data_IF_644044049465
#
_entry.id   IF_644044049465
#
_cell.length_a   1.000
_cell.length_b   1.000
_cell.length_c   1.000
_cell.angle_alpha   90.00
_cell.angle_beta   90.00
_cell.angle_gamma   90.00
#
_symmetry.space_group_name_H-M   'P 1'
#
loop_
_entity.id
_entity.type
_entity.pdbx_description
1 polymer ?
#
# COMPACT_ATOMS: atom_id res chain seq x y z
N UNK A 1 -17.70 -9.33 -9.57
CA UNK A 1 -16.39 -8.54 -8.64
C UNK A 1 -15.62 -9.48 -8.07
N UNK A 2 -14.21 -9.63 -7.95
CA UNK A 2 -13.27 -10.44 -7.92
C UNK A 2 -12.27 -9.96 -6.73
N UNK A 3 -13.01 -10.50 -5.34
CA UNK A 3 -11.79 -10.33 -4.58
C UNK A 3 -10.57 -10.82 -4.68
N UNK A 4 -9.35 -10.58 -3.99
CA UNK A 4 -8.23 -11.02 -3.90
C UNK A 4 -8.20 -12.01 -4.24
N UNK A 5 -7.23 -12.97 -5.13
CA UNK A 5 -7.07 -14.51 -5.05
C UNK A 5 -6.34 -15.00 -3.78
N UNK A 6 -6.30 -15.97 -3.24
CA UNK A 6 -5.66 -16.31 -2.13
C UNK A 6 -4.31 -16.37 -2.35
N UNK A 7 -3.63 -16.28 -3.63
CA UNK A 7 -2.55 -16.45 -4.05
C UNK A 7 -2.02 -14.79 -4.08
N UNK A 8 -2.40 -13.97 -4.38
CA UNK A 8 -2.44 -12.55 -4.28
C UNK A 8 -2.11 -12.40 -2.96
N UNK A 9 -3.28 -12.52 -1.46
CA UNK A 9 -3.12 -12.06 -0.36
C UNK A 9 -1.85 -13.12 0.32
N UNK A 10 -1.40 -13.87 -0.29
CA UNK A 10 -0.13 -14.41 0.05
C UNK A 10 1.25 -13.89 -0.22
N UNK A 11 1.07 -13.15 -1.12
CA UNK A 11 2.11 -12.58 -1.92
C UNK A 11 2.08 -11.06 -0.88
N UNK A 12 1.04 -10.72 -0.79
CA UNK A 12 0.64 -9.32 0.07
C UNK A 12 1.71 -9.97 1.58
N UNK A 13 1.03 -10.67 2.05
CA UNK A 13 1.58 -10.76 3.48
C UNK A 13 3.15 -11.54 3.13
N UNK A 14 4.13 -12.28 2.21
CA UNK A 14 5.18 -12.29 2.07
C UNK A 14 6.00 -11.02 1.66
N UNK A 15 5.42 -10.17 1.44
CA UNK A 15 6.25 -8.69 1.06
C UNK A 15 5.52 -8.10 2.09
N UNK A 16 5.42 -8.15 3.43
CA UNK A 16 4.69 -7.58 4.68
C UNK A 16 3.40 -6.72 4.74
N UNK A 17 2.71 -6.99 4.24
CA UNK A 17 1.08 -6.80 4.42
C UNK A 17 0.58 -7.40 5.39
N UNK A 18 0.10 -6.82 6.07
CA UNK A 18 -1.11 -6.97 7.30
C UNK A 18 -2.22 -7.47 6.66
N UNK A 19 -2.55 -8.97 6.94
CA UNK A 19 -4.46 -8.23 6.82
C UNK A 19 -5.20 -8.27 8.06
N UNK A 20 -5.91 -7.16 8.30
CA UNK A 20 -6.46 -6.80 8.86
C UNK A 20 -8.59 -6.85 8.82
N UNK A 21 -9.28 -7.14 9.87
CA UNK A 21 -9.99 -6.68 9.86
C UNK A 21 -11.26 -8.31 9.21
N UNK A 22 -10.97 -9.12 9.27
CA UNK A 22 -10.96 -10.86 8.43
C UNK A 22 -10.97 -10.60 7.31
N UNK A 23 -10.15 -9.80 6.79
CA UNK A 23 -9.41 -9.74 5.00
C UNK A 23 -10.10 -9.05 4.23
N UNK A 24 -10.83 -7.38 5.41
CA UNK A 24 -11.25 -6.00 4.76
C UNK A 24 -10.27 -5.50 4.37
N UNK A 25 -9.24 -4.97 4.77
CA UNK A 25 -8.10 -4.05 4.73
C UNK A 25 -6.52 -5.11 5.04
N UNK A 26 -5.87 -4.07 4.13
CA UNK A 26 -4.56 -4.09 4.64
C UNK A 26 -3.70 -3.30 4.85
N UNK A 27 -2.60 -3.64 5.27
CA UNK A 27 -1.64 -2.35 6.18
C UNK A 27 -0.15 -2.97 6.23
N UNK A 28 0.73 -1.80 5.91
CA UNK A 28 1.78 -1.83 5.65
C UNK A 28 2.84 -0.69 6.18
N UNK A 29 3.93 -1.18 7.03
CA UNK A 29 4.76 0.36 7.56
C UNK A 29 5.99 0.30 6.78
N UNK A 30 5.94 1.80 6.10
CA UNK A 30 7.21 1.67 4.65
C UNK A 30 7.98 2.90 6.03
N UNK A 31 9.30 2.51 6.07
CA UNK A 31 10.34 3.47 6.48
C UNK A 31 11.50 4.24 5.82
N UNK A 32 11.64 5.17 6.26
CA UNK A 32 12.82 6.05 5.62
C UNK A 32 13.91 6.49 6.55
N UNK A 33 14.70 7.45 5.73
CA UNK A 33 15.77 8.10 6.61
C UNK A 33 15.37 8.90 7.35
N UNK A 34 14.62 10.28 6.54
CA UNK A 34 14.24 11.50 7.08
C UNK A 34 12.74 11.38 6.70
N UNK A 35 12.52 12.56 7.26
CA UNK A 35 10.77 13.11 6.89
C UNK A 35 10.52 13.77 5.50
N UNK A 36 11.39 13.97 4.89
CA UNK A 36 11.50 14.70 3.31
C UNK A 36 11.26 13.69 2.22
N UNK A 37 11.89 11.68 3.03
CA UNK A 37 11.48 10.91 2.21
C UNK A 37 10.75 10.22 2.26
N UNK A 38 9.68 10.37 3.48
CA UNK A 38 8.46 10.11 3.66
C UNK A 38 7.74 11.02 2.34
N UNK A 39 7.79 12.24 2.60
CA UNK A 39 6.81 12.85 1.60
C UNK A 39 7.03 12.52 0.40
N UNK A 40 8.36 12.54 -0.31
CA UNK A 40 8.43 12.36 -1.85
C UNK A 40 8.43 10.81 -2.12
N UNK A 41 7.78 10.00 -1.07
CA UNK A 41 7.19 8.74 -1.37
C UNK A 41 5.69 8.85 -1.55
N UNK A 42 5.09 9.64 -0.69
CA UNK A 42 3.54 9.37 -0.44
C UNK A 42 3.03 10.82 -2.00
N UNK A 43 4.36 11.53 -2.98
CA UNK A 43 4.54 12.03 -3.97
C UNK A 43 4.36 11.06 -5.01
N UNK A 44 4.94 10.20 -5.16
CA UNK A 44 5.34 8.87 -6.29
C UNK A 44 4.01 7.61 -6.34
N UNK A 45 3.56 7.77 -4.62
CA UNK A 45 2.37 7.05 -4.58
C UNK A 45 0.75 7.70 -5.72
N UNK A 46 0.96 8.95 -5.48
CA UNK A 46 -0.59 9.51 -5.76
C UNK A 46 -0.59 9.37 -7.30
N UNK A 47 0.50 9.45 -8.08
CA UNK A 47 0.29 9.34 -9.66
C UNK A 47 -0.89 7.54 -9.89
N UNK A 48 -0.13 6.91 -9.27
CA UNK A 48 -0.95 4.95 -9.29
C UNK A 48 -2.26 5.17 -8.50
N UNK A 49 -2.59 6.00 -7.39
CA UNK A 49 -3.80 5.79 -6.78
C UNK A 49 -4.37 6.78 -7.78
N UNK A 50 -4.43 7.94 -8.52
CA UNK A 50 -5.40 8.51 -9.44
C UNK A 50 -5.62 7.69 -10.35
N UNK A 51 -4.50 6.99 -10.95
CA UNK A 51 -4.55 6.35 -12.28
C UNK A 51 -5.94 4.84 -12.32
N UNK A 52 -5.79 4.55 -10.78
CA UNK A 52 -6.63 3.55 -10.70
C UNK A 52 -7.86 3.79 -10.18
N UNK A 53 -8.19 5.39 -9.81
CA UNK A 53 -9.49 6.43 -8.91
C UNK A 53 -9.19 4.89 -8.03
N UNK A 54 -8.47 4.97 -6.82
CA UNK A 54 -8.50 3.90 -5.79
C UNK A 54 -7.08 4.58 -4.83
N UNK A 55 -7.53 5.10 -3.71
CA UNK A 55 -6.62 5.84 -2.88
C UNK A 55 -6.65 4.94 -1.49
N UNK A 56 -4.99 5.49 -0.65
CA UNK A 56 -4.60 4.71 0.40
C UNK A 56 -5.52 5.76 1.08
N UNK A 57 -5.52 4.95 2.60
CA UNK A 57 -5.16 6.06 3.71
C UNK A 57 -3.65 6.00 4.79
N UNK A 58 -3.48 7.13 4.83
CA UNK A 58 -1.79 7.22 4.79
C UNK A 58 -2.07 8.03 6.35
N UNK A 59 -1.25 7.09 7.06
CA UNK A 59 -0.53 7.88 8.43
C UNK A 59 1.19 8.35 8.14
N UNK A 60 1.53 9.54 8.68
CA UNK A 60 3.07 9.93 8.47
C UNK A 60 3.46 10.20 10.23
N UNK A 61 4.36 9.42 10.55
CA UNK A 61 5.39 9.57 11.65
C UNK A 61 6.49 9.79 11.44
N UNK A 62 6.86 11.12 10.80
CA UNK A 62 8.68 11.01 10.55
C UNK A 62 8.94 11.11 9.75
N UNK A 63 9.77 9.65 9.74
CA UNK A 63 10.60 9.00 8.77
C UNK A 63 9.70 7.58 8.79
N UNK A 64 8.40 7.30 9.46
CA UNK A 64 7.38 5.91 9.04
C UNK A 64 6.17 6.68 8.32
N UNK A 65 6.09 5.85 7.33
CA UNK A 65 4.76 6.02 6.68
C UNK A 65 3.85 5.08 6.25
N UNK A 66 2.54 4.74 6.86
CA UNK A 66 1.53 3.75 7.82
C UNK A 66 0.35 3.93 6.12
N UNK A 67 0.64 3.02 5.50
CA UNK A 67 -0.61 2.85 4.15
C UNK A 67 -1.33 1.61 4.99
N UNK A 68 -2.90 1.95 4.89
CA UNK A 68 -4.35 1.41 4.82
C UNK A 68 -4.83 1.17 3.53
N UNK A 69 -5.20 0.18 2.89
CA UNK A 69 -5.94 -0.30 1.59
C UNK A 69 -7.65 -1.10 1.89
N UNK A 70 -8.27 0.16 1.46
CA UNK A 70 -9.28 -1.24 1.15
C UNK A 70 -10.77 -0.53 0.32
N UNK A 71 -11.72 -1.20 -0.27
CA UNK A 71 -12.26 -0.87 -1.04
C UNK A 71 -13.70 -0.34 -0.01
N UNK A 72 -13.35 0.82 0.03
CA UNK A 72 -15.03 1.29 1.40
C UNK A 72 -16.18 1.14 0.45
N UNK A 73 -16.89 1.33 -0.88
CA UNK A 73 -17.78 1.11 -0.91
C UNK A 73 -18.37 0.07 -1.33
N UNK A 74 -17.32 -1.14 -1.64
CA UNK A 74 -17.64 -2.59 -1.29
C UNK A 74 -17.35 -3.28 -0.40
N UNK A 75 -17.04 -2.21 0.95
CA UNK A 75 -16.57 -3.04 2.49
C UNK A 75 -15.94 -3.88 2.30
N UNK A 76 -14.61 -4.44 1.67
CA UNK A 76 -13.87 -4.81 1.77
C UNK A 76 -12.53 -4.88 0.81
N UNK A 77 -11.49 -5.95 0.72
CA UNK A 77 -10.33 -5.71 -0.28
C UNK A 77 -11.05 -6.23 -1.67
N UNK A 78 -10.56 -5.39 -2.98
CA UNK A 78 -10.53 -5.88 -4.11
C UNK A 78 -9.33 -6.05 -4.85
N UNK A 79 -9.39 -6.02 -6.22
CA UNK A 79 -8.13 -5.90 -7.25
C UNK A 79 -7.58 -4.96 -6.96
N UNK A 80 -8.34 -3.63 -6.79
CA UNK A 80 -7.83 -2.67 -6.82
C UNK A 80 -6.74 -2.13 -5.71
N UNK A 81 -7.20 -2.69 -4.32
CA UNK A 81 -6.38 -2.32 -3.49
C UNK A 81 -5.20 -3.50 -3.48
N UNK A 82 -5.50 -4.54 -4.19
CA UNK A 82 -3.65 -5.28 -4.75
C UNK A 82 -2.89 -4.81 -5.64
N UNK A 83 -4.14 -4.45 -6.68
CA UNK A 83 -2.59 -3.56 -7.59
C UNK A 83 -2.28 -2.20 -6.84
N UNK A 84 -2.93 -1.38 -5.98
CA UNK A 84 -1.91 -0.35 -5.50
C UNK A 84 -1.31 -0.99 -4.39
N UNK A 85 -0.93 -2.19 -3.41
CA UNK A 85 -0.35 -2.42 -2.63
C UNK A 85 0.96 -3.14 -3.60
N UNK A 86 0.84 -3.66 -4.53
CA UNK A 86 1.94 -4.10 -5.85
C UNK A 86 2.91 -2.81 -6.06
N UNK A 87 2.31 -1.69 -6.37
CA UNK A 87 2.96 -0.66 -7.04
C UNK A 87 3.15 0.33 -5.52
N UNK A 88 2.95 0.07 -4.59
CA UNK A 88 3.49 0.81 -3.36
C UNK A 88 4.95 0.03 -3.22
N UNK A 89 4.69 -1.27 -3.27
CA UNK A 89 6.29 -1.92 -2.79
C UNK A 89 7.20 -2.16 -4.02
N UNK A 90 6.82 -1.51 -5.15
CA UNK A 90 7.93 -1.69 -5.86
C UNK A 90 8.12 -0.13 -6.04
N UNK A 91 7.77 0.87 -5.84
CA UNK A 91 8.00 1.93 -5.44
C UNK A 91 9.12 2.03 -3.91
N UNK A 92 8.63 1.39 -3.12
CA UNK A 92 9.52 1.78 -1.80
C UNK A 92 10.84 0.84 -2.22
N UNK A 93 10.54 -0.29 -2.81
CA UNK A 93 12.33 -0.81 -3.39
C UNK A 93 12.86 0.33 -4.02
N UNK A 94 12.15 1.00 -5.27
CA UNK A 94 13.14 1.72 -5.89
C UNK A 94 14.20 2.95 -5.16
N UNK A 95 13.19 3.15 -3.97
CA UNK A 95 13.81 4.46 -3.04
C UNK A 95 14.99 3.78 -2.21
N UNK A 96 14.91 2.58 -1.96
CA UNK A 96 15.58 1.88 -0.90
C UNK A 96 16.50 0.91 -1.19
N UNK A 97 16.56 0.70 -2.83
CA UNK A 97 17.75 0.00 -3.17
C UNK A 97 18.72 0.74 -4.07
N UNK A 98 19.03 2.24 -3.52
CA UNK A 98 19.75 3.19 -3.79
C UNK A 98 20.73 3.38 -2.45
N UNK A 99 20.12 2.89 -1.73
CA UNK A 99 20.92 3.74 0.12
C UNK A 99 22.36 2.22 0.16
#
# INVERSE_FOLDING_TARGET
MSGISSKGLEELKNNGWLILEDGKKIKKEFRFKDFKQSIDFLKDIQPSADALDHHPDVCIYYNRVIVELTTHDMGGLTDLDYKLAIKIDELYKMKTSNL
#
